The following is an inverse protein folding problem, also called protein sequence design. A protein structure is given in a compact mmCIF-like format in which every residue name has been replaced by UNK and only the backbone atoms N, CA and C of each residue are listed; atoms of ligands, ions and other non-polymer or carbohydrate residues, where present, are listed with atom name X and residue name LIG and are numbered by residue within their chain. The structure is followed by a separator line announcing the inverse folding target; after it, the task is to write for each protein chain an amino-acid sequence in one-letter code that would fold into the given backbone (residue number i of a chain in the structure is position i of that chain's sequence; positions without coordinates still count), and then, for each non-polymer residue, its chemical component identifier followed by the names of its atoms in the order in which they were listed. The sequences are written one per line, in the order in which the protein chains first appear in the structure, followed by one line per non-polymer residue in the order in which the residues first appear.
data_IF_878932484452
#
_entry.id   IF_878932484452
#
_cell.length_a   1.000
_cell.length_b   1.000
_cell.length_c   1.000
_cell.angle_alpha   90.00
_cell.angle_beta   90.00
_cell.angle_gamma   90.00
#
_symmetry.space_group_name_H-M   'P 1'
#
loop_
_entity.id
_entity.type
_entity.pdbx_description
1 polymer ?
#
# COMPACT_ATOMS: atom_id res chain seq x y z
N UNK A 1 -17.74 -4.34 4.73
CA UNK A 1 -17.99 -3.72 3.72
C UNK A 1 -17.28 -1.86 4.66
N UNK A 2 -16.57 -1.05 3.78
CA UNK A 2 -15.61 0.23 4.16
C UNK A 2 -16.77 0.65 4.70
N UNK A 3 -16.49 1.97 5.50
CA UNK A 3 -16.75 2.88 5.73
C UNK A 3 -17.10 3.62 4.92
N UNK A 4 -18.00 4.56 4.91
CA UNK A 4 -17.98 5.47 3.62
C UNK A 4 -16.67 6.72 3.71
N UNK A 5 -16.39 6.81 4.53
CA UNK A 5 -15.46 7.61 5.07
C UNK A 5 -13.92 7.64 4.70
N UNK A 6 -13.65 5.89 4.35
CA UNK A 6 -12.67 5.12 4.30
C UNK A 6 -12.07 4.63 3.29
N UNK A 7 -11.14 4.58 2.89
CA UNK A 7 -10.13 3.98 1.52
C UNK A 7 -9.62 2.64 1.96
N UNK A 8 -9.80 1.56 1.45
CA UNK A 8 -8.80 0.51 1.60
C UNK A 8 -7.82 0.57 0.71
N UNK A 9 -6.63 0.47 1.00
CA UNK A 9 -5.37 0.54 0.00
C UNK A 9 -5.09 -1.00 0.30
N UNK A 10 -4.19 -1.83 -0.88
CA UNK A 10 -3.70 -3.25 -1.10
C UNK A 10 -2.38 -3.28 -1.62
N UNK A 11 -0.90 -3.13 -1.10
CA UNK A 11 0.36 -3.10 -1.54
C UNK A 11 0.94 -4.49 -2.03
N UNK A 12 0.81 -4.80 -3.22
CA UNK A 12 1.54 -6.09 -3.35
C UNK A 12 2.93 -5.80 -4.44
N UNK A 13 4.08 -6.37 -3.70
CA UNK A 13 5.33 -6.17 -4.40
C UNK A 13 6.38 -7.21 -4.64
N UNK A 14 7.41 -7.14 -5.61
CA UNK A 14 8.41 -8.50 -4.96
C UNK A 14 9.74 -7.26 -5.40
N UNK A 15 10.58 -7.49 -4.31
CA UNK A 15 11.58 -7.10 -3.79
C UNK A 15 12.95 -8.40 -4.18
N UNK A 16 14.02 -7.95 -4.30
CA UNK A 16 15.16 -8.82 -3.92
C UNK A 16 15.89 -7.83 -2.65
N UNK A 17 15.78 -8.66 -1.90
CA UNK A 17 16.34 -7.85 -0.28
C UNK A 17 17.98 -8.68 0.25
N UNK A 18 19.04 -8.06 0.31
CA UNK A 18 19.99 -8.58 0.87
C UNK A 18 20.12 -8.26 2.47
N UNK A 19 20.03 -9.00 3.20
CA UNK A 19 20.29 -9.19 4.75
C UNK A 19 19.37 -8.24 5.62
N UNK A 20 18.49 -7.90 4.89
CA UNK A 20 17.74 -6.59 5.76
C UNK A 20 16.52 -7.57 6.45
N UNK A 21 16.35 -7.32 7.61
CA UNK A 21 15.06 -7.58 8.26
C UNK A 21 14.04 -6.74 8.41
N UNK A 22 13.94 -5.76 8.10
CA UNK A 22 13.22 -4.69 8.05
C UNK A 22 12.54 -4.03 6.56
N UNK A 23 11.37 -3.76 6.39
CA UNK A 23 11.02 -3.31 5.35
C UNK A 23 10.36 -2.10 5.51
N UNK A 24 10.37 -0.78 4.96
CA UNK A 24 9.80 0.47 5.55
C UNK A 24 8.70 1.22 4.38
N UNK A 25 7.63 1.26 5.15
CA UNK A 25 6.96 2.40 4.14
C UNK A 25 6.68 3.55 4.77
N UNK A 26 6.93 5.15 4.32
CA UNK A 26 6.19 6.30 4.22
C UNK A 26 5.07 6.42 4.30
N UNK A 27 4.32 6.73 5.30
CA UNK A 27 2.72 7.11 5.07
C UNK A 27 2.11 8.60 5.83
N UNK A 28 1.54 9.07 5.15
CA UNK A 28 1.15 10.36 5.24
C UNK A 28 0.14 10.90 5.71
N UNK A 29 -0.62 9.51 6.67
CA UNK A 29 -2.01 9.40 7.27
C UNK A 29 -1.57 8.19 8.12
N UNK A 30 -3.08 8.48 9.08
CA UNK A 30 -2.78 7.47 10.26
C UNK A 30 -3.79 6.39 9.11
N UNK A 31 -3.60 4.78 9.75
CA UNK A 31 -3.95 3.75 9.39
C UNK A 31 -4.33 2.79 10.29
N UNK A 32 -5.34 1.56 10.11
CA UNK A 32 -6.41 0.98 10.40
C UNK A 32 -6.00 -0.33 9.91
N UNK A 33 -6.71 -1.39 10.25
CA UNK A 33 -6.81 -2.77 10.14
C UNK A 33 -5.66 -3.36 9.14
N UNK A 34 -4.59 -3.05 9.87
CA UNK A 34 -3.56 -3.60 8.54
C UNK A 34 -3.22 -5.31 8.93
N UNK A 35 -3.01 -5.47 7.39
CA UNK A 35 -3.10 -6.95 7.33
C UNK A 35 -1.65 -6.98 6.00
N UNK A 36 -1.20 -8.32 6.67
CA UNK A 36 0.17 -8.54 5.50
C UNK A 36 0.14 -10.17 5.53
N UNK A 37 0.37 -10.29 4.23
CA UNK A 37 0.57 -11.81 3.69
C UNK A 37 2.38 -11.97 3.27
N UNK A 38 3.25 -12.58 3.37
CA UNK A 38 4.61 -12.31 2.99
C UNK A 38 5.06 -14.07 2.98
N UNK A 39 6.20 -14.15 1.84
CA UNK A 39 6.72 -15.05 0.75
C UNK A 39 8.65 -14.90 1.10
N UNK A 40 9.42 -15.59 1.23
CA UNK A 40 10.68 -15.51 0.79
C UNK A 40 10.96 -16.61 0.21
N UNK A 41 11.13 -16.25 -0.82
CA UNK A 41 11.27 -17.58 -1.87
C UNK A 41 10.33 -18.54 -2.64
N UNK A 42 9.08 -17.92 -2.19
CA UNK A 42 7.72 -18.76 -1.97
C UNK A 42 7.33 -19.21 -0.94
N UNK A 43 8.21 -19.37 -0.01
CA UNK A 43 7.63 -19.96 1.45
C UNK A 43 7.04 -18.61 2.17
N UNK A 44 5.94 -19.18 2.79
CA UNK A 44 5.17 -17.58 3.79
C UNK A 44 5.72 -17.92 4.90
N UNK A 45 6.22 -16.58 4.94
CA UNK A 45 7.14 -15.78 6.25
C UNK A 45 5.95 -14.67 7.16
N UNK A 46 6.21 -15.00 8.28
CA UNK A 46 5.46 -14.10 8.96
C UNK A 46 6.27 -13.01 9.52
N UNK A 47 5.52 -11.70 8.89
CA UNK A 47 5.73 -10.07 9.06
C UNK A 47 5.52 -9.42 10.57
N UNK A 48 6.09 -9.25 11.39
CA UNK A 48 5.57 -7.85 12.37
C UNK A 48 5.83 -6.46 11.96
N UNK A 49 4.16 -6.63 12.50
CA UNK A 49 3.79 -5.01 11.72
C UNK A 49 4.06 -3.60 12.86
N UNK A 50 4.89 -2.88 12.77
CA UNK A 50 5.02 -1.59 13.55
C UNK A 50 5.15 -0.32 12.99
N UNK A 51 3.97 0.14 13.46
CA UNK A 51 3.76 1.49 13.17
C UNK A 51 4.37 2.67 14.20
N UNK A 52 5.36 3.25 13.08
CA UNK A 52 6.55 4.37 13.87
C UNK A 52 5.86 5.79 13.52
N UNK A 53 6.13 6.51 14.18
CA UNK A 53 6.24 7.69 13.94
C UNK A 53 7.55 8.80 14.65
N UNK A 54 8.32 9.14 12.95
CA UNK A 54 9.42 9.41 13.60
C UNK A 54 9.36 11.52 12.58
N UNK A 55 9.63 12.43 13.98
CA UNK A 55 9.46 13.76 13.45
C UNK A 55 8.25 14.21 12.17
N UNK A 56 7.01 13.48 13.02
CA UNK A 56 5.61 14.02 12.41
C UNK A 56 5.37 13.27 11.25
N UNK A 57 6.22 12.49 10.51
CA UNK A 57 6.03 11.09 9.49
C UNK A 57 5.82 10.37 10.26
N UNK A 58 4.45 9.16 9.83
CA UNK A 58 4.21 7.67 9.74
C UNK A 58 5.03 6.89 8.97
N UNK A 59 5.08 6.01 9.24
CA UNK A 59 5.15 4.64 8.85
C UNK A 59 4.52 3.40 9.10
N UNK A 60 4.71 2.77 8.55
CA UNK A 60 4.98 1.19 8.17
C UNK A 60 5.54 0.55 8.70
N UNK A 61 6.30 0.01 9.59
CA UNK A 61 7.60 -0.93 9.47
C UNK A 61 7.30 -2.42 9.74
N UNK A 62 7.49 -3.30 8.79
CA UNK A 62 7.83 -4.60 8.60
C UNK A 62 8.54 -4.91 8.85
N UNK A 63 8.84 -6.18 9.92
CA UNK A 63 10.21 -6.23 10.22
C UNK A 63 10.09 -8.08 10.20
N UNK A 64 10.49 -8.86 9.46
CA UNK A 64 10.82 -10.19 8.92
C UNK A 64 12.12 -10.80 10.12
N UNK A 65 11.64 -11.53 11.12
CA UNK A 65 12.47 -12.28 11.66
C UNK A 65 12.78 -13.86 11.49
N UNK A 66 13.95 -14.30 11.85
CA UNK A 66 14.56 -15.52 10.76
C UNK A 66 14.81 -15.80 9.38
N UNK A 67 15.09 -14.53 8.61
CA UNK A 67 15.12 -14.70 7.16
C UNK A 67 16.60 -15.37 7.06
N UNK A 68 16.68 -16.16 6.29
CA UNK A 68 18.04 -16.76 6.02
C UNK A 68 18.94 -15.48 5.49
N UNK A 69 20.30 -16.16 5.79
CA UNK A 69 21.66 -15.24 5.64
C UNK A 69 22.10 -15.16 4.40
N UNK A 70 20.98 -15.04 3.01
CA UNK A 70 21.13 -15.03 1.80
C UNK A 70 20.34 -14.08 1.08
N UNK A 71 21.08 -13.92 -0.02
CA UNK A 71 19.76 -13.16 -1.03
C UNK A 71 18.67 -13.93 -1.65
N UNK A 72 17.38 -13.15 -1.07
CA UNK A 72 16.08 -13.52 -1.70
C UNK A 72 15.62 -12.60 -2.48
N UNK A 73 14.47 -13.28 -2.61
CA UNK A 73 13.18 -12.52 -3.20
C UNK A 73 12.15 -12.78 -2.29
N UNK A 74 11.69 -11.13 -1.83
CA UNK A 74 10.65 -11.73 -0.97
C UNK A 74 9.26 -11.25 -1.73
N UNK A 75 7.75 -11.45 -0.94
CA UNK A 75 7.06 -11.14 -2.00
C UNK A 75 5.75 -10.26 -0.74
N UNK A 76 4.89 -9.51 -0.66
CA UNK A 76 4.63 -8.77 0.33
C UNK A 76 3.27 -8.41 -0.15
N UNK A 77 2.30 -8.63 0.46
CA UNK A 77 0.70 -8.04 0.46
C UNK A 77 0.81 -7.45 1.47
N UNK A 78 0.27 -6.01 1.75
CA UNK A 78 0.27 -4.89 2.63
C UNK A 78 -1.02 -4.15 2.43
N UNK A 79 -2.07 -4.66 3.51
CA UNK A 79 -3.86 -4.46 3.15
C UNK A 79 -3.84 -3.30 3.81
N UNK A 80 -4.58 -2.16 4.37
CA UNK A 80 -4.87 -1.45 5.19
C UNK A 80 -5.79 -0.36 5.32
N UNK A 81 -6.55 -0.18 5.81
CA UNK A 81 -7.69 1.41 5.83
C UNK A 81 -6.93 2.40 6.22
N UNK A 82 -7.47 3.58 5.52
CA UNK A 82 -7.43 5.31 6.11
C UNK A 82 -8.51 6.24 6.14
N UNK A 83 -8.49 6.94 6.79
CA UNK A 83 -9.61 7.59 6.07
C UNK A 83 -8.56 9.15 5.66
N UNK A 84 -7.05 9.28 5.83
CA UNK A 84 -6.57 10.19 5.72
C UNK A 84 -5.99 10.66 4.41
N UNK A 85 -6.47 9.88 3.00
CA UNK A 85 -6.21 9.83 2.00
C UNK A 85 -7.32 10.89 1.38
N UNK A 86 -8.37 10.84 2.18
CA UNK A 86 -9.36 11.22 1.73
C UNK A 86 -9.42 13.24 2.33
N UNK A 87 -9.35 14.45 1.76
CA UNK A 87 -9.40 15.38 1.66
C UNK A 87 -10.62 16.34 1.24
N UNK A 88 -11.30 16.77 2.51
CA UNK A 88 -12.87 17.56 2.19
C UNK A 88 -11.78 19.20 1.38
N UNK A 89 -12.09 19.38 -0.03
CA UNK A 89 -12.00 20.62 0.02
C UNK A 89 -13.23 21.20 -0.72
N UNK A 90 -13.70 22.15 -0.27
CA UNK A 90 -15.14 22.96 -0.03
C UNK A 90 -16.21 21.59 -0.40
N UNK A 91 -16.92 21.71 -1.68
CA UNK A 91 -17.93 20.52 -1.84
C UNK A 91 -17.34 19.34 -2.41
N UNK A 92 -16.08 19.23 -2.47
CA UNK A 92 -15.50 17.92 -3.18
C UNK A 92 -14.47 17.17 -1.93
N UNK A 93 -14.62 15.84 -2.62
CA UNK A 93 -13.61 14.92 -2.04
C UNK A 93 -12.46 14.98 -2.71
N UNK A 94 -11.06 15.33 -2.35
CA UNK A 94 -10.13 14.81 -2.96
C UNK A 94 -9.54 13.49 -2.28
N UNK A 95 -8.88 12.77 -3.21
CA UNK A 95 -8.10 11.41 -2.66
C UNK A 95 -7.15 11.81 -3.40
N UNK A 96 -6.07 11.38 -2.48
CA UNK A 96 -4.62 12.01 -2.76
C UNK A 96 -3.62 10.65 -1.95
N UNK A 97 -3.13 9.68 -2.97
CA UNK A 97 -2.36 8.64 -2.46
C UNK A 97 -0.90 8.82 -2.78
N UNK A 98 0.07 9.00 -1.72
CA UNK A 98 1.60 8.84 -1.86
C UNK A 98 2.34 7.03 -1.28
N UNK A 99 2.83 7.06 -2.13
CA UNK A 99 3.51 5.61 -1.82
C UNK A 99 5.47 5.49 -2.56
N UNK A 100 6.06 5.01 -1.58
CA UNK A 100 7.33 4.99 -1.59
C UNK A 100 7.93 3.68 -1.00
N UNK A 101 8.64 2.72 -1.88
CA UNK A 101 9.44 2.15 -1.44
C UNK A 101 10.93 2.20 -1.49
N UNK A 102 11.77 2.37 -0.83
CA UNK A 102 13.21 2.38 -0.41
C UNK A 102 13.98 1.38 -1.17
N UNK A 103 13.68 0.43 -1.56
CA UNK A 103 13.90 -0.82 -2.56
C UNK A 103 13.66 -0.75 -3.77
N UNK A 104 14.73 -1.74 -4.42
CA UNK A 104 14.80 -1.98 -5.58
C UNK A 104 13.05 -3.21 -6.06
N UNK A 105 12.25 -2.88 -6.57
CA UNK A 105 11.03 -3.47 -6.63
C UNK A 105 11.02 -4.19 -8.04
N UNK A 106 10.86 -5.03 -8.46
CA UNK A 106 10.97 -6.00 -9.75
C UNK A 106 9.55 -5.94 -10.19
N UNK A 107 8.60 -6.17 -9.40
CA UNK A 107 6.70 -6.00 -9.71
C UNK A 107 6.25 -5.18 -8.60
N UNK A 108 5.18 -4.69 -8.80
CA UNK A 108 4.50 -3.58 -7.80
C UNK A 108 2.69 -3.26 -8.28
N UNK A 109 2.14 -3.82 -7.75
CA UNK A 109 0.57 -3.51 -8.23
C UNK A 109 0.26 -2.67 -6.68
N UNK A 110 -0.42 -0.99 -7.16
CA UNK A 110 -1.30 -1.03 -6.00
C UNK A 110 -2.62 -0.84 -6.24
N UNK A 111 -3.63 -1.29 -5.33
CA UNK A 111 -5.20 -1.38 -5.85
C UNK A 111 -5.84 -0.59 -4.58
N UNK A 112 -6.15 0.22 -5.40
CA UNK A 112 -6.96 0.70 -3.97
C UNK A 112 -8.64 1.05 -3.82
N UNK A 113 -9.70 1.27 -3.47
CA UNK A 113 -10.58 0.80 -3.18
C UNK A 113 -11.27 1.67 -2.30
N UNK A 114 -12.41 2.65 -2.84
CA UNK A 114 -13.08 3.93 -3.05
C UNK A 114 -14.46 3.82 -3.00
N UNK A 115 -15.30 4.11 -1.74
CA UNK A 115 -16.78 4.09 -1.56
C UNK A 115 -17.43 4.72 -2.76
N UNK A 116 -18.61 4.68 -3.25
CA UNK A 116 -19.00 5.44 -4.72
C UNK A 116 -19.36 6.68 -4.52
N UNK A 117 -19.49 6.78 -3.11
CA UNK A 117 -20.03 9.02 -2.91
C UNK A 117 -18.44 9.51 -3.54
N UNK A 118 -17.62 8.86 -3.70
CA UNK A 118 -16.57 9.25 -4.19
C UNK A 118 -16.50 9.55 -6.07
N UNK A 119 -16.22 10.58 -6.47
CA UNK A 119 -16.31 11.18 -7.71
C UNK A 119 -14.42 11.29 -7.70
N UNK A 120 -13.63 10.57 -8.87
CA UNK A 120 -12.58 10.85 -9.30
C UNK A 120 -12.33 11.92 -10.77
N UNK A 121 -11.61 13.06 -9.99
CA UNK A 121 -11.56 14.37 -10.50
C UNK A 121 -9.97 13.95 -11.49
N UNK A 122 -10.53 13.85 -12.90
CA UNK A 122 -8.82 13.67 -13.92
C UNK A 122 -7.99 15.02 -13.83
N UNK A 123 -6.50 14.64 -13.98
CA UNK A 123 -6.00 13.70 -14.14
C UNK A 123 -5.27 13.32 -12.91
N UNK A 124 -5.79 11.74 -12.85
CA UNK A 124 -4.75 10.88 -11.79
C UNK A 124 -3.43 11.03 -12.60
N UNK A 125 -2.27 11.01 -11.55
CA UNK A 125 -1.17 10.43 -11.53
C UNK A 125 -0.21 9.88 -10.60
N UNK A 126 0.37 9.09 -10.71
CA UNK A 126 0.48 8.51 -12.51
C UNK A 126 -0.62 8.00 -12.53
N UNK A 127 -0.19 7.72 -13.60
CA UNK A 127 -1.92 6.58 -14.29
C UNK A 127 -1.72 5.72 -14.43
N UNK A 128 -3.69 5.14 -13.64
CA UNK A 128 -3.97 4.09 -13.39
C UNK A 128 -3.52 3.20 -14.38
N UNK A 129 -3.35 1.62 -14.63
CA UNK A 129 -3.62 0.86 -15.19
C UNK A 129 -5.06 0.54 -15.52
N UNK A 130 -5.80 0.49 -14.50
CA UNK A 130 -7.66 0.06 -15.13
C UNK A 130 -8.43 0.99 -13.94
N UNK A 131 -9.41 1.63 -14.07
CA UNK A 131 -10.43 2.20 -13.04
C UNK A 131 -11.90 0.94 -13.84
N UNK A 132 -12.33 0.81 -12.61
CA UNK A 132 -13.46 -0.24 -12.50
C UNK A 132 -14.62 0.04 -11.60
N UNK A 133 -15.75 0.67 -11.89
CA UNK A 133 -16.90 0.61 -10.95
C UNK A 133 -17.49 -0.75 -10.44
N UNK A 134 -17.09 -0.65 -9.27
CA UNK A 134 -18.20 -2.85 -8.26
C UNK A 134 -18.44 -2.49 -7.55
N UNK A 135 -20.12 -2.17 -7.92
CA UNK A 135 -21.30 -1.80 -6.95
C UNK A 135 -21.27 -0.54 -6.37
N UNK A 136 -21.09 -0.78 -4.82
CA UNK A 136 -20.79 1.00 -4.12
C UNK A 136 -19.36 1.18 -4.18
N UNK A 137 -18.53 0.56 -4.61
CA UNK A 137 -17.08 1.00 -5.28
C UNK A 137 -16.15 1.15 -6.28
N UNK A 138 -15.26 2.01 -5.98
CA UNK A 138 -14.97 2.66 -6.80
C UNK A 138 -13.42 1.91 -7.04
N UNK A 139 -12.75 1.06 -7.78
CA UNK A 139 -11.43 0.26 -7.63
C UNK A 139 -10.68 0.97 -8.65
N UNK A 140 -9.36 1.24 -8.22
CA UNK A 140 -8.46 2.24 -8.91
C UNK A 140 -6.46 0.94 -8.71
N UNK A 141 -6.35 0.97 -9.58
CA UNK A 141 -5.12 -0.03 -9.68
C UNK A 141 -4.09 0.54 -10.39
N UNK A 142 -2.32 0.64 -9.90
CA UNK A 142 -1.54 0.95 -10.48
C UNK A 142 -1.10 -0.37 -10.67
N UNK A 143 0.39 -0.20 -11.62
CA UNK A 143 0.98 -1.80 -11.65
C UNK A 143 2.59 -1.40 -12.48
N UNK A 144 3.57 -1.26 -11.73
CA UNK A 144 4.71 -1.62 -12.07
C UNK A 144 5.47 -2.28 -12.21
N UNK A 145 6.53 -2.41 -13.26
CA UNK A 145 7.64 -3.59 -13.12
C UNK A 145 7.79 -3.32 -14.81
N UNK A 146 8.62 -4.45 -14.97
CA UNK A 146 9.28 -4.80 -16.37
C UNK A 146 8.53 -4.71 -16.93
N UNK A 147 7.99 -4.09 -18.54
CA UNK A 147 7.59 -4.19 -19.59
C UNK A 147 7.93 -5.29 -20.60
#
# INVERSE_FOLDING_TARGET
MISPEEVEETIEFSAVIENRSSIIFPISYDVVDIQTEAYWNGNPITLTVNLEKIRGMNYIVLIAENLPDEKGIINVKLSFRTKGMIEKASDKYLFSQSFSVPYDVNDMTITVILPSKFSILSPIFPSPKSISAAGKEVIVIWSYGPV
#
